data_IF_482568648540
#
_entry.id   IF_482568648540
#
_cell.length_a   1.000
_cell.length_b   1.000
_cell.length_c   1.000
_cell.angle_alpha   90.00
_cell.angle_beta   90.00
_cell.angle_gamma   90.00
#
_symmetry.space_group_name_H-M   'P 1'
#
loop_
_entity.id
_entity.type
_entity.pdbx_description
1 polymer ?
#
# COMPACT_ATOMS: atom_id res chain seq x y z
N UNK A 1 31.97 41.85 5.16
CA UNK A 1 31.79 41.34 4.07
C UNK A 1 32.47 39.70 3.88
N UNK A 2 32.17 38.79 4.71
CA UNK A 2 32.46 37.43 4.66
C UNK A 2 31.95 36.21 4.71
N UNK A 3 31.62 36.07 3.46
CA UNK A 3 30.89 34.40 3.23
C UNK A 3 30.38 33.92 4.19
N UNK A 4 28.73 34.06 4.70
CA UNK A 4 28.08 32.53 5.27
C UNK A 4 27.85 32.06 3.37
N UNK A 5 29.06 31.07 3.59
CA UNK A 5 28.46 30.01 2.87
C UNK A 5 27.50 29.25 3.39
N UNK A 6 25.82 29.92 2.40
CA UNK A 6 24.78 28.46 2.73
C UNK A 6 25.54 27.50 2.36
N UNK A 7 25.54 26.46 3.29
CA UNK A 7 25.61 25.08 2.90
C UNK A 7 24.42 24.35 2.44
N UNK A 8 23.93 24.59 0.96
CA UNK A 8 23.32 24.06 0.27
C UNK A 8 23.33 22.99 0.77
N UNK A 9 22.34 22.21 1.79
CA UNK A 9 22.65 20.50 1.86
C UNK A 9 22.39 20.21 0.69
N UNK A 10 23.41 19.50 -0.01
CA UNK A 10 22.94 18.89 -1.53
C UNK A 10 22.52 17.30 -0.93
N UNK A 11 21.26 17.21 -2.08
CA UNK A 11 20.36 16.65 -1.70
C UNK A 11 21.48 15.00 -2.03
N UNK A 12 20.88 14.00 -1.15
CA UNK A 12 21.83 12.82 -1.02
C UNK A 12 21.69 12.03 -2.59
N UNK A 13 22.65 11.56 -2.91
CA UNK A 13 22.89 11.03 -3.97
C UNK A 13 22.52 9.13 -3.93
N UNK A 14 21.58 9.01 -4.81
CA UNK A 14 20.55 7.61 -4.28
C UNK A 14 20.97 6.77 -5.97
N UNK A 15 20.98 5.40 -4.91
CA UNK A 15 21.32 4.31 -6.15
C UNK A 15 19.93 3.78 -5.85
N UNK A 16 19.74 3.64 -7.27
CA UNK A 16 17.95 2.49 -6.93
C UNK A 16 18.26 0.83 -8.00
N UNK A 17 17.76 0.21 -7.16
CA UNK A 17 17.33 -1.44 -8.00
C UNK A 17 16.66 -2.01 -7.44
N UNK A 18 15.22 -1.49 -8.07
CA UNK A 18 13.86 -1.82 -7.54
C UNK A 18 12.88 -1.84 -8.93
N UNK A 19 11.64 -2.80 -8.77
CA UNK A 19 10.98 -2.45 -10.02
C UNK A 19 10.05 -1.10 -9.92
N UNK A 20 10.31 -0.28 -8.49
CA UNK A 20 9.88 1.13 -9.00
C UNK A 20 10.57 2.33 -9.65
N UNK A 21 11.80 1.43 -9.62
CA UNK A 21 13.01 2.82 -10.00
C UNK A 21 12.67 3.54 -11.29
N UNK A 22 11.52 3.10 -12.22
CA UNK A 22 11.47 4.44 -13.11
C UNK A 22 10.98 5.81 -12.76
N UNK A 23 9.80 4.82 -11.57
CA UNK A 23 8.87 5.69 -10.78
C UNK A 23 9.69 7.15 -10.09
N UNK A 24 10.56 5.92 -9.17
CA UNK A 24 10.92 6.68 -8.13
C UNK A 24 12.21 7.60 -9.07
N UNK A 25 12.52 6.94 -9.99
CA UNK A 25 14.22 8.41 -10.62
C UNK A 25 12.91 9.53 -11.00
N UNK A 26 11.84 9.48 -11.31
CA UNK A 26 11.42 10.71 -12.19
C UNK A 26 11.05 11.34 -10.85
N UNK A 27 10.44 10.64 -9.95
CA UNK A 27 9.97 11.66 -8.47
C UNK A 27 11.36 11.88 -8.31
N UNK A 28 12.52 11.89 -7.79
CA UNK A 28 13.59 12.00 -7.46
C UNK A 28 14.29 12.77 -8.15
N UNK A 29 14.50 12.82 -9.26
CA UNK A 29 15.18 13.67 -10.54
C UNK A 29 13.77 15.40 -10.42
N UNK A 30 12.97 15.25 -10.34
CA UNK A 30 12.12 16.14 -10.20
C UNK A 30 12.38 17.51 -8.50
N UNK A 31 12.64 16.42 -7.63
CA UNK A 31 13.17 16.96 -6.77
C UNK A 31 14.23 17.44 -6.39
N UNK A 32 15.39 17.27 -7.19
CA UNK A 32 16.52 17.84 -7.39
C UNK A 32 17.83 16.78 -6.92
N UNK A 33 17.37 15.61 -6.54
CA UNK A 33 17.82 14.58 -6.47
C UNK A 33 18.58 14.13 -7.28
N UNK A 34 19.94 13.63 -7.34
CA UNK A 34 21.07 13.10 -7.97
C UNK A 34 20.85 11.80 -7.66
N UNK A 35 20.84 10.95 -9.14
CA UNK A 35 21.06 9.22 -9.41
C UNK A 35 21.92 8.56 -9.74
N UNK A 36 22.36 7.91 -8.79
CA UNK A 36 23.92 7.60 -9.61
C UNK A 36 24.00 6.20 -10.03
N UNK A 37 24.60 5.61 -10.68
CA UNK A 37 25.24 4.00 -10.99
C UNK A 37 23.59 3.86 -11.94
N UNK A 38 22.55 4.80 -12.56
CA UNK A 38 21.35 4.43 -13.55
C UNK A 38 22.06 3.33 -14.30
N UNK A 39 20.91 2.46 -14.26
CA UNK A 39 20.49 1.12 -15.25
C UNK A 39 20.65 1.52 -16.47
N UNK A 40 20.73 1.02 -17.90
CA UNK A 40 20.88 1.40 -18.87
C UNK A 40 19.73 1.67 -19.55
N UNK A 41 18.54 1.17 -19.12
CA UNK A 41 17.40 1.38 -19.30
C UNK A 41 16.44 2.08 -18.16
N UNK A 42 17.22 2.84 -17.28
CA UNK A 42 16.51 4.44 -16.74
C UNK A 42 18.02 5.63 -17.49
N UNK A 43 18.81 5.31 -18.07
CA UNK A 43 19.62 6.18 -18.77
C UNK A 43 18.80 6.80 -20.36
N UNK A 44 18.54 5.15 -20.54
CA UNK A 44 17.75 5.57 -21.64
C UNK A 44 16.28 6.43 -21.57
N UNK A 45 15.68 5.86 -20.52
CA UNK A 45 14.41 7.10 -20.50
C UNK A 45 14.92 8.44 -19.66
N UNK A 46 15.16 8.33 -19.10
CA UNK A 46 15.66 9.87 -18.35
C UNK A 46 16.82 10.75 -19.18
N UNK A 47 17.52 10.34 -20.34
CA UNK A 47 18.98 11.06 -20.96
C UNK A 47 20.21 11.60 -20.20
N UNK A 48 20.25 10.31 -18.94
CA UNK A 48 21.19 10.70 -17.90
C UNK A 48 22.45 9.96 -18.39
N UNK A 49 23.42 10.40 -18.29
CA UNK A 49 24.93 10.08 -18.21
C UNK A 49 25.23 8.71 -17.26
N UNK A 50 26.26 7.77 -17.16
CA UNK A 50 27.06 6.83 -16.83
C UNK A 50 27.62 7.67 -15.67
N UNK A 51 27.48 7.54 -14.45
CA UNK A 51 28.02 7.74 -13.34
C UNK A 51 28.26 6.72 -12.54
N UNK A 52 29.47 6.82 -11.92
CA UNK A 52 29.78 5.66 -10.80
C UNK A 52 30.26 6.24 -9.50
N UNK A 53 29.86 7.45 -8.83
CA UNK A 53 30.02 7.91 -8.07
C UNK A 53 29.20 7.50 -6.72
N UNK A 54 29.98 7.28 -5.58
CA UNK A 54 29.13 6.87 -4.58
C UNK A 54 27.88 6.60 -3.99
N UNK A 55 26.72 6.01 -3.85
CA UNK A 55 25.62 6.52 -3.13
C UNK A 55 26.21 6.79 -1.88
N UNK A 56 24.62 7.82 -1.25
CA UNK A 56 24.63 8.17 0.04
C UNK A 56 23.73 7.23 0.32
N UNK A 57 22.66 6.73 -0.31
CA UNK A 57 21.69 6.53 -0.08
C UNK A 57 21.21 5.08 -1.45
N UNK A 58 21.15 3.75 -1.05
CA UNK A 58 20.63 2.79 -1.81
C UNK A 58 19.45 2.23 -1.41
N UNK A 59 18.73 2.06 -2.42
CA UNK A 59 17.07 1.76 -2.92
C UNK A 59 17.19 0.62 -3.43
N UNK A 60 16.19 -0.52 -2.79
CA UNK A 60 16.35 -2.08 -3.10
C UNK A 60 15.15 -2.43 -3.06
N UNK A 61 14.25 -3.63 -3.78
CA UNK A 61 13.11 -3.82 -3.55
C UNK A 61 13.10 -4.74 -1.93
N UNK A 62 11.91 -4.65 -0.59
CA UNK A 62 11.93 -5.18 -0.12
C UNK A 62 11.18 -6.86 -0.48
N UNK A 63 11.55 -7.89 0.27
CA UNK A 63 11.29 -9.21 -0.59
C UNK A 63 9.73 -9.39 -0.41
N UNK A 64 9.13 -8.75 -0.55
CA UNK A 64 7.37 -9.24 -0.85
C UNK A 64 7.27 -7.93 -1.94
N UNK A 65 8.47 -7.14 -2.15
CA UNK A 65 8.20 -6.41 -3.61
C UNK A 65 6.82 -5.59 -3.14
N UNK A 66 6.29 -5.47 -1.94
CA UNK A 66 5.70 -4.45 -1.47
C UNK A 66 5.86 -2.91 -1.34
N UNK A 67 7.03 -3.25 -1.55
CA UNK A 67 8.08 -1.63 -1.08
C UNK A 67 9.01 -1.90 -1.38
N UNK A 68 10.08 -0.99 0.06
CA UNK A 68 11.20 -0.53 -0.49
C UNK A 68 11.91 -1.08 0.72
N UNK A 69 13.72 -1.12 0.43
CA UNK A 69 14.00 -1.03 2.02
C UNK A 69 15.44 -0.16 1.46
N UNK A 70 15.70 1.10 2.07
CA UNK A 70 16.99 2.05 2.32
C UNK A 70 18.11 2.05 3.17
N UNK A 71 19.18 1.70 2.90
CA UNK A 71 20.07 1.80 3.17
C UNK A 71 21.11 3.02 3.27
N UNK A 72 21.63 4.00 4.33
CA UNK A 72 22.55 5.07 4.21
C UNK A 72 22.62 5.47 5.95
N UNK A 73 23.07 6.88 5.58
CA UNK A 73 23.21 7.82 6.72
C UNK A 73 21.85 8.00 7.79
N UNK A 74 22.20 7.81 8.92
CA UNK A 74 20.80 8.15 9.62
C UNK A 74 20.11 9.87 8.95
N UNK A 75 20.83 10.67 8.96
CA UNK A 75 20.10 11.91 8.31
C UNK A 75 19.86 11.61 7.28
N UNK A 76 20.16 11.50 6.54
CA UNK A 76 20.00 11.14 5.07
C UNK A 76 18.70 10.55 4.90
N UNK A 77 18.65 9.30 5.52
CA UNK A 77 17.82 8.26 5.69
C UNK A 77 16.26 9.10 6.32
N UNK A 78 16.21 9.92 7.19
CA UNK A 78 15.36 10.28 7.59
C UNK A 78 14.50 11.66 6.97
N UNK A 79 15.90 12.53 6.47
CA UNK A 79 15.25 13.50 4.92
C UNK A 79 14.48 12.94 4.34
N UNK A 80 15.17 11.53 3.45
CA UNK A 80 14.21 11.11 2.30
C UNK A 80 12.85 10.47 2.49
N UNK A 81 13.27 9.58 3.85
CA UNK A 81 11.52 9.12 4.54
C UNK A 81 10.62 10.36 4.74
N UNK A 82 10.74 11.57 5.19
CA UNK A 82 9.82 12.39 5.11
C UNK A 82 9.53 13.45 3.47
N UNK A 83 10.45 13.26 2.96
CA UNK A 83 10.19 13.56 1.54
C UNK A 83 9.19 12.25 0.80
N UNK A 84 9.74 11.00 1.22
CA UNK A 84 8.71 10.20 0.34
C UNK A 84 7.14 10.49 0.60
N UNK A 85 7.34 10.35 2.30
CA UNK A 85 6.07 10.57 3.27
C UNK A 85 4.96 11.99 2.36
N UNK A 86 5.81 12.84 1.81
CA UNK A 86 5.04 13.97 1.13
C UNK A 86 4.61 13.89 0.06
N UNK A 87 5.17 12.89 -0.88
CA UNK A 87 5.12 12.56 -2.37
C UNK A 87 3.88 11.62 -2.27
N UNK A 88 4.10 10.63 -1.39
CA UNK A 88 3.01 8.91 -1.38
C UNK A 88 2.71 9.07 -0.10
N UNK A 89 0.94 9.80 -0.39
CA UNK A 89 0.47 9.59 0.89
C UNK A 89 0.39 8.72 1.88
N UNK A 90 0.25 7.46 1.19
CA UNK A 90 0.22 6.56 2.34
C UNK A 90 1.37 5.48 2.76
N UNK A 91 2.45 6.45 1.39
CA UNK A 91 3.67 5.77 2.20
C UNK A 91 4.01 5.18 3.73
N UNK A 92 4.51 4.04 4.20
CA UNK A 92 4.42 3.81 5.60
C UNK A 92 5.76 3.15 5.84
N UNK A 93 6.74 3.37 6.97
CA UNK A 93 7.67 2.80 7.47
C UNK A 93 7.81 1.77 8.59
N UNK A 94 7.56 0.57 8.17
CA UNK A 94 7.47 -0.58 8.67
C UNK A 94 8.42 -0.62 9.87
N UNK A 95 9.98 -0.95 9.88
CA UNK A 95 10.62 -1.02 10.22
C UNK A 95 12.05 -0.07 10.36
N UNK A 96 12.57 -0.15 11.32
CA UNK A 96 14.11 0.56 10.75
C UNK A 96 15.04 -0.25 12.18
N UNK A 97 16.40 -0.01 11.88
CA UNK A 97 17.37 -0.68 12.22
C UNK A 97 18.98 -0.38 11.76
N UNK A 98 19.88 -0.69 12.28
CA UNK A 98 21.10 -0.63 11.90
C UNK A 98 21.19 -1.99 10.56
N UNK A 99 22.14 -1.00 9.42
CA UNK A 99 22.80 -2.24 8.42
C UNK A 99 23.62 -3.11 9.33
N UNK A 100 23.42 -4.21 8.60
CA UNK A 100 24.30 -5.83 9.21
C UNK A 100 25.66 -5.49 7.99
N UNK A 101 25.77 -4.52 7.29
CA UNK A 101 26.98 -4.94 6.50
C UNK A 101 27.71 -3.75 6.85
N UNK A 102 27.48 -2.80 7.03
CA UNK A 102 27.95 -1.14 7.66
C UNK A 102 27.97 -0.62 9.09
N UNK A 103 28.85 -0.80 9.66
CA UNK A 103 28.67 0.05 11.32
C UNK A 103 28.56 1.85 10.62
N UNK A 104 27.53 2.23 11.52
CA UNK A 104 27.29 3.52 11.37
C UNK A 104 26.28 4.02 10.62
N UNK A 105 26.07 2.66 9.32
CA UNK A 105 24.06 3.03 8.44
C UNK A 105 23.18 2.32 9.26
N UNK A 106 22.00 2.72 8.78
CA UNK A 106 20.48 2.36 9.05
C UNK A 106 20.20 1.88 7.85
N UNK A 107 19.21 0.97 8.24
CA UNK A 107 18.33 0.57 7.18
C UNK A 107 16.86 0.99 7.48
N UNK A 108 16.08 0.83 6.65
CA UNK A 108 14.51 1.35 6.83
C UNK A 108 13.98 0.51 5.86
N UNK A 109 12.91 -0.08 6.51
CA UNK A 109 11.93 -0.78 5.26
C UNK A 109 10.17 -0.01 5.10
N UNK A 110 10.09 0.60 4.00
CA UNK A 110 8.85 0.99 3.78
C UNK A 110 7.93 0.41 2.86
N UNK A 111 6.62 0.16 3.56
CA UNK A 111 5.43 -0.53 2.10
C UNK A 111 5.07 0.89 1.73
N UNK A 112 4.74 0.59 0.36
CA UNK A 112 3.73 1.11 -1.05
C UNK A 112 2.69 0.44 -0.75
N UNK A 113 1.78 1.01 0.08
CA UNK A 113 0.53 0.33 -0.12
C UNK A 113 -0.63 1.00 -1.05
N UNK A 114 -1.65 0.91 -1.94
CA UNK A 114 -2.37 1.11 -2.70
C UNK A 114 -2.53 2.33 -3.39
N UNK A 115 -2.56 3.08 -2.70
CA UNK A 115 -2.40 4.53 -3.28
C UNK A 115 -0.94 4.82 -3.43
N UNK A 116 0.15 4.56 -3.00
CA UNK A 116 1.41 4.84 -3.74
C UNK A 116 1.80 3.85 -4.79
N UNK A 117 1.57 3.09 -4.63
CA UNK A 117 1.81 2.49 -6.08
C UNK A 117 0.82 3.20 -7.22
N UNK A 118 -0.14 3.21 -6.87
CA UNK A 118 -1.37 4.43 -8.00
C UNK A 118 -0.60 5.59 -8.61
N UNK A 119 -0.19 6.49 -7.35
CA UNK A 119 0.70 7.33 -7.94
C UNK A 119 2.03 6.97 -8.43
N UNK A 120 2.93 5.97 -8.24
CA UNK A 120 3.86 5.79 -8.67
C UNK A 120 4.03 5.21 -10.03
N UNK A 121 2.47 4.21 -10.18
CA UNK A 121 2.01 4.21 -11.36
C UNK A 121 1.91 5.58 -12.29
N UNK A 122 1.27 6.30 -12.00
CA UNK A 122 0.88 7.48 -12.60
C UNK A 122 1.84 8.56 -12.70
N UNK A 123 2.99 8.33 -12.15
CA UNK A 123 4.53 8.93 -12.33
C UNK A 123 5.28 8.28 -13.67
N UNK A 124 5.48 6.90 -13.55
CA UNK A 124 5.60 6.04 -14.24
C UNK A 124 4.81 6.17 -16.02
N UNK A 125 3.63 6.19 -15.81
CA UNK A 125 3.15 6.62 -16.98
C UNK A 125 3.27 7.70 -17.84
N UNK A 126 3.95 8.70 -17.25
CA UNK A 126 4.41 10.08 -17.48
C UNK A 126 5.58 9.87 -18.31
N UNK A 127 6.52 8.67 -18.09
CA UNK A 127 7.65 8.86 -18.54
C UNK A 127 8.00 7.55 -19.72
N UNK A 128 7.06 6.86 -19.31
CA UNK A 128 6.62 5.08 -20.67
C UNK A 128 5.44 5.27 -20.48
N UNK A 129 5.00 4.12 -21.78
CA UNK A 129 3.53 3.45 -21.81
C UNK A 129 3.78 2.44 -20.78
N UNK A 130 2.62 2.06 -19.80
CA UNK A 130 2.67 1.14 -19.23
C UNK A 130 1.15 1.17 -18.47
N UNK A 131 0.87 0.15 -18.35
CA UNK A 131 -0.81 -0.25 -17.87
C UNK A 131 -1.27 0.17 -16.25
N UNK A 132 -2.52 0.50 -15.94
CA UNK A 132 -2.85 0.77 -15.09
C UNK A 132 -2.41 -0.73 -13.69
N UNK A 133 -2.07 -0.24 -12.75
CA UNK A 133 -1.62 -0.88 -11.35
C UNK A 133 0.01 -2.27 -12.05
N UNK A 134 0.37 -1.30 -12.63
CA UNK A 134 1.50 -2.00 -13.24
C UNK A 134 2.53 -2.64 -12.06
N UNK A 135 3.15 -1.96 -11.01
CA UNK A 135 3.82 -2.36 -9.90
C UNK A 135 2.61 -3.23 -8.83
N UNK A 136 1.50 -3.60 -8.82
CA UNK A 136 0.96 -4.79 -8.34
C UNK A 136 0.95 -6.09 -9.18
N UNK A 137 0.66 -5.81 -10.82
CA UNK A 137 0.85 -7.07 -11.50
C UNK A 137 2.16 -7.36 -11.51
N UNK A 138 3.23 -6.28 -11.23
CA UNK A 138 4.70 -7.00 -11.69
C UNK A 138 5.00 -8.29 -10.25
N UNK A 139 4.29 -7.87 -9.20
CA UNK A 139 4.47 -8.51 -7.91
C UNK A 139 3.83 -9.97 -8.40
N UNK A 140 2.10 -10.06 -9.39
CA UNK A 140 1.34 -10.60 -9.35
C UNK A 140 2.16 -11.86 -10.19
N UNK A 141 2.49 -10.99 -11.11
CA UNK A 141 2.41 -12.03 -12.37
C UNK A 141 2.96 -11.17 -13.59
N UNK A 142 4.48 -11.30 -13.51
CA UNK A 142 5.18 -10.31 -14.06
C UNK A 142 5.68 -10.34 -15.74
N UNK A 143 5.26 -11.79 -16.13
CA UNK A 143 5.43 -12.27 -17.15
C UNK A 143 4.35 -11.93 -18.05
N UNK A 144 2.56 -12.48 -17.45
CA UNK A 144 1.99 -11.67 -18.12
C UNK A 144 1.80 -10.43 -18.24
N UNK A 145 2.23 -9.33 -17.04
CA UNK A 145 2.40 -7.87 -17.60
C UNK A 145 3.15 -7.40 -18.30
N UNK A 146 4.80 -8.02 -18.28
CA UNK A 146 5.15 -7.51 -19.63
C UNK A 146 5.08 -7.95 -21.39
N UNK A 147 4.16 -9.29 -21.36
CA UNK A 147 3.55 -9.69 -22.74
C UNK A 147 2.36 -8.51 -23.22
N UNK A 148 1.60 -7.56 -22.18
CA UNK A 148 0.49 -6.88 -22.33
C UNK A 148 1.13 -5.62 -22.34
N UNK A 149 2.11 -5.05 -21.95
CA UNK A 149 2.73 -3.97 -22.25
C UNK A 149 3.76 -4.20 -23.56
N UNK A 150 4.65 -4.97 -24.01
CA UNK A 150 4.89 -5.63 -25.18
C UNK A 150 3.87 -5.11 -26.60
N UNK A 151 2.52 -5.88 -26.23
CA UNK A 151 1.20 -5.22 -26.81
C UNK A 151 0.67 -4.00 -27.02
N UNK A 152 1.21 -3.81 -25.79
CA UNK A 152 0.26 -2.26 -25.28
C UNK A 152 1.33 -1.03 -26.36
N UNK A 153 2.61 -1.65 -26.49
CA UNK A 153 3.80 -0.95 -26.99
C UNK A 153 3.07 -0.72 -29.07
N UNK A 154 2.90 -1.99 -28.98
CA UNK A 154 2.61 -2.24 -30.71
C UNK A 154 0.92 -1.54 -31.25
N UNK A 155 -0.19 -1.91 -30.04
CA UNK A 155 -1.29 -1.67 -29.83
C UNK A 155 -1.72 -0.81 -29.15
N UNK A 156 -1.34 0.61 -28.90
CA UNK A 156 -1.53 1.38 -28.00
C UNK A 156 -3.38 1.49 -27.48
N UNK A 157 -3.99 1.50 -28.83
CA UNK A 157 -5.70 1.40 -28.74
C UNK A 157 -6.09 0.01 -28.05
N UNK A 158 -5.69 -0.77 -27.46
CA UNK A 158 -5.96 -1.81 -27.00
C UNK A 158 -6.07 -1.56 -25.65
N UNK A 159 -5.40 -0.30 -24.78
CA UNK A 159 -4.96 0.00 -23.74
C UNK A 159 -6.22 -0.51 -22.40
N UNK A 160 -7.19 -0.23 -22.73
CA UNK A 160 -8.59 -0.67 -21.91
C UNK A 160 -8.85 -1.96 -21.78
N UNK A 161 -8.90 -3.27 -22.91
CA UNK A 161 -9.14 -4.23 -22.89
C UNK A 161 -7.83 -5.15 -22.50
N UNK A 162 -6.72 -4.38 -22.81
CA UNK A 162 -5.30 -5.11 -22.10
C UNK A 162 -5.84 -5.31 -20.08
N UNK A 163 -6.26 -3.65 -20.10
CA UNK A 163 -6.44 -3.73 -18.93
C UNK A 163 -7.28 -4.33 -17.69
N UNK A 164 -8.50 -4.19 -18.18
CA UNK A 164 -9.74 -5.36 -17.89
C UNK A 164 -9.18 -6.67 -17.68
N UNK A 165 -8.58 -7.57 -18.94
CA UNK A 165 -8.52 -8.77 -19.32
C UNK A 165 -7.57 -9.15 -18.26
N UNK A 166 -6.48 -8.37 -18.18
CA UNK A 166 -5.27 -8.77 -17.19
C UNK A 166 -5.35 -8.63 -15.91
N UNK A 167 -6.25 -7.69 -15.55
CA UNK A 167 -7.11 -7.97 -14.04
C UNK A 167 -8.31 -9.10 -13.79
N UNK A 168 -8.74 -9.25 -15.15
CA UNK A 168 -9.79 -10.51 -14.81
C UNK A 168 -9.14 -12.00 -14.74
N UNK A 169 -8.01 -12.11 -15.95
CA UNK A 169 -7.38 -12.92 -15.72
C UNK A 169 -6.33 -13.86 -14.34
N UNK A 170 -5.76 -12.48 -13.81
CA UNK A 170 -4.99 -12.55 -13.26
C UNK A 170 -5.26 -12.29 -11.79
N UNK A 171 -6.27 -11.57 -11.24
CA UNK A 171 -6.97 -11.76 -9.88
C UNK A 171 -8.40 -11.88 -9.96
N UNK A 172 -9.12 -11.66 -10.61
CA UNK A 172 -10.79 -12.46 -10.17
C UNK A 172 -11.05 -13.76 -10.54
N UNK A 173 -10.73 -14.28 -11.74
CA UNK A 173 -10.94 -15.85 -12.35
C UNK A 173 -9.82 -16.50 -11.33
N UNK A 174 -8.78 -16.47 -11.14
CA UNK A 174 -8.19 -17.13 -9.67
C UNK A 174 -9.28 -17.20 -8.07
N UNK A 175 -9.75 -15.89 -7.75
CA UNK A 175 -10.49 -15.66 -6.21
C UNK A 175 -11.69 -16.79 -6.19
N UNK A 176 -12.45 -16.98 -8.09
CA UNK A 176 -13.56 -17.66 -8.14
C UNK A 176 -13.10 -19.17 -8.39
N UNK A 177 -12.51 -19.43 -9.11
CA UNK A 177 -11.67 -20.68 -8.98
C UNK A 177 -11.47 -21.33 -7.65
N UNK A 178 -11.15 -20.39 -6.83
CA UNK A 178 -10.26 -20.72 -5.45
C UNK A 178 -11.95 -21.28 -4.64
N UNK A 179 -13.13 -19.83 -4.46
CA UNK A 179 -14.16 -20.08 -3.96
C UNK A 179 -14.08 -20.12 -2.32
N UNK A 180 -12.60 -19.70 -2.31
CA UNK A 180 -11.35 -18.82 -1.11
C UNK A 180 -11.42 -17.50 -0.95
N UNK A 181 -11.22 -16.71 -0.25
CA UNK A 181 -11.00 -15.18 0.18
C UNK A 181 -10.31 -14.98 1.23
N UNK A 182 -8.56 -14.48 1.01
CA UNK A 182 -7.94 -14.51 1.88
C UNK A 182 -7.74 -12.69 2.04
N UNK A 183 -7.77 -12.19 3.47
CA UNK A 183 -7.57 -11.10 3.60
C UNK A 183 -6.08 -10.90 4.23
N UNK A 184 -5.47 -10.09 3.73
CA UNK A 184 -4.28 -9.56 3.90
C UNK A 184 -4.10 -8.46 4.48
N UNK A 185 -3.56 -8.39 6.21
CA UNK A 185 -4.25 -6.98 6.97
C UNK A 185 -2.49 -7.14 7.29
N UNK A 186 -1.73 -5.78 6.40
CA UNK A 186 -0.82 -5.67 6.85
C UNK A 186 -0.52 -4.47 8.00
N UNK A 187 0.23 -4.39 8.68
CA UNK A 187 0.04 -2.95 10.59
C UNK A 187 1.51 -2.83 10.07
N UNK A 188 1.36 -1.54 10.32
CA UNK A 188 2.70 -0.55 10.61
C UNK A 188 3.82 -1.32 11.47
N UNK A 189 3.11 -1.47 12.41
CA UNK A 189 3.69 -2.40 13.53
C UNK A 189 5.33 -3.50 13.17
N UNK A 190 4.83 -3.92 11.75
CA UNK A 190 5.60 -5.55 11.16
C UNK A 190 4.85 -6.68 11.91
N UNK A 191 4.21 -6.77 12.81
CA UNK A 191 3.27 -7.56 13.44
C UNK A 191 3.06 -8.74 12.75
N UNK A 192 3.01 -9.75 11.99
CA UNK A 192 2.44 -10.81 11.41
C UNK A 192 1.06 -11.08 12.08
N UNK A 193 0.03 -11.17 11.11
CA UNK A 193 -1.53 -11.51 12.04
C UNK A 193 -1.49 -12.42 10.75
N UNK A 194 -2.16 -13.63 11.29
CA UNK A 194 -2.97 -14.82 10.42
C UNK A 194 -3.93 -13.98 9.64
N UNK A 195 -3.86 -14.23 8.39
CA UNK A 195 -4.63 -13.63 7.12
C UNK A 195 -6.43 -14.08 7.68
N UNK A 196 -7.43 -12.93 7.33
CA UNK A 196 -8.69 -13.74 7.42
C UNK A 196 -9.11 -13.96 6.37
N UNK A 197 -9.24 -15.29 6.76
CA UNK A 197 -10.02 -16.09 5.61
C UNK A 197 -11.60 -16.49 5.76
N UNK A 198 -12.06 -16.91 4.45
CA UNK A 198 -13.71 -16.89 4.42
C UNK A 198 -13.79 -17.43 2.72
N UNK A 199 -15.36 -17.85 2.78
CA UNK A 199 -15.93 -18.36 1.74
C UNK A 199 -16.62 -17.05 1.03
N UNK A 200 -15.88 -17.30 -0.66
CA UNK A 200 -16.39 -15.98 -1.65
C UNK A 200 -17.97 -16.62 -1.82
N UNK A 201 -18.39 -15.34 -1.53
CA UNK A 201 -20.50 -15.40 -1.75
C UNK A 201 -20.61 -14.64 -3.07
N UNK A 202 -19.78 -13.73 -3.31
CA UNK A 202 -20.17 -12.72 -4.43
C UNK A 202 -18.77 -11.39 -5.01
N UNK A 203 -18.59 -11.87 -6.42
CA UNK A 203 -17.02 -10.79 -6.72
C UNK A 203 -17.66 -10.45 -8.42
N UNK A 204 -17.79 -8.90 -8.54
CA UNK A 204 -17.41 -8.40 -9.43
C UNK A 204 -16.13 -7.80 -10.16
N UNK A 205 -16.32 -6.77 -10.65
CA UNK A 205 -14.46 -5.62 -11.32
C UNK A 205 -14.49 -4.76 -10.42
N UNK A 206 -15.04 -4.66 -9.46
CA UNK A 206 -15.15 -3.55 -8.59
C UNK A 206 -14.84 -3.82 -6.77
N UNK A 207 -15.54 -5.34 -6.66
CA UNK A 207 -15.11 -5.53 -5.39
C UNK A 207 -15.81 -7.48 -4.87
N UNK A 208 -15.29 -7.96 -3.83
CA UNK A 208 -15.73 -8.74 -3.44
C UNK A 208 -16.56 -9.04 -1.84
N UNK A 209 -17.77 -9.98 -2.24
CA UNK A 209 -18.24 -10.11 -0.89
C UNK A 209 -17.87 -11.65 -0.41
N UNK A 210 -17.14 -11.76 0.90
CA UNK A 210 -17.33 -12.92 1.31
C UNK A 210 -17.46 -13.12 3.07
N UNK A 211 -18.09 -14.51 3.00
CA UNK A 211 -18.83 -14.98 4.64
C UNK A 211 -17.54 -15.87 5.31
N UNK A 212 -17.43 -15.11 6.11
CA UNK A 212 -16.56 -15.88 7.62
C UNK A 212 -17.26 -16.61 8.71
N UNK A 213 -16.69 -17.43 8.80
CA UNK A 213 -17.13 -18.55 10.34
C UNK A 213 -16.10 -17.97 11.75
N UNK A 214 -17.00 -17.75 12.65
CA UNK A 214 -16.59 -17.45 14.09
C UNK A 214 -16.32 -18.65 14.59
N UNK A 215 -15.80 -19.42 15.29
CA UNK A 215 -15.22 -20.19 16.34
C UNK A 215 -15.27 -19.80 17.92
N UNK A 216 -15.31 -19.00 18.40
CA UNK A 216 -15.33 -18.58 19.59
C UNK A 216 -14.49 -16.85 19.96
N UNK A 217 -14.73 -16.02 20.90
CA UNK A 217 -14.15 -14.89 20.74
C UNK A 217 -15.42 -13.69 21.32
N UNK A 218 -14.59 -12.52 20.59
CA UNK A 218 -15.40 -11.28 21.23
C UNK A 218 -15.41 -10.70 19.33
N UNK A 219 -16.51 -10.24 19.01
CA UNK A 219 -16.51 -9.31 18.15
C UNK A 219 -15.30 -7.79 18.00
N UNK A 220 -14.37 -7.78 17.59
CA UNK A 220 -13.63 -6.78 17.32
C UNK A 220 -14.20 -4.99 17.43
N UNK A 221 -14.11 -4.51 18.63
CA UNK A 221 -14.72 -3.07 19.18
C UNK A 221 -16.34 -3.18 19.60
N UNK A 222 -17.00 -4.15 18.67
CA UNK A 222 -18.14 -4.39 19.67
C UNK A 222 -18.49 -5.00 20.70
N UNK A 223 -17.15 -5.67 21.64
CA UNK A 223 -17.04 -6.38 22.61
C UNK A 223 -18.57 -7.26 22.65
N UNK A 224 -19.21 -7.99 21.86
CA UNK A 224 -19.88 -8.92 22.10
C UNK A 224 -19.53 -10.33 21.69
N UNK A 225 -19.69 -11.03 22.88
CA UNK A 225 -19.59 -12.23 22.98
C UNK A 225 -20.14 -13.16 21.20
N UNK A 226 -19.08 -14.43 20.51
CA UNK A 226 -19.51 -14.66 19.41
C UNK A 226 -20.05 -15.81 19.88
N UNK A 227 -21.37 -16.26 19.33
CA UNK A 227 -22.37 -16.99 19.62
C UNK A 227 -21.84 -18.15 18.57
N UNK A 228 -22.44 -19.67 18.76
CA UNK A 228 -22.00 -20.59 17.59
C UNK A 228 -22.80 -20.04 16.72
N UNK A 229 -22.79 -20.37 15.31
CA UNK A 229 -23.58 -20.34 14.06
C UNK A 229 -23.65 -19.05 14.15
N UNK A 230 -22.86 -18.18 14.52
CA UNK A 230 -22.79 -16.25 13.79
C UNK A 230 -21.92 -16.53 13.16
N UNK A 231 -22.16 -15.40 11.86
CA UNK A 231 -21.02 -15.45 10.80
C UNK A 231 -21.03 -13.98 10.39
N UNK A 232 -19.92 -13.60 9.69
CA UNK A 232 -19.30 -12.17 9.13
C UNK A 232 -19.75 -12.21 7.78
N UNK A 233 -20.53 -11.24 7.24
CA UNK A 233 -20.33 -11.30 5.53
C UNK A 233 -19.20 -9.61 5.77
N UNK A 234 -17.97 -9.81 4.91
CA UNK A 234 -17.17 -8.89 4.44
C UNK A 234 -17.19 -8.62 3.32
N UNK A 235 -17.23 -6.79 2.90
CA UNK A 235 -17.33 -6.12 1.81
C UNK A 235 -16.39 -5.76 1.52
N UNK A 236 -15.22 -5.74 0.39
CA UNK A 236 -14.50 -5.30 0.03
C UNK A 236 -14.60 -4.34 -1.18
N UNK A 237 -14.10 -3.41 -1.85
CA UNK A 237 -14.12 -2.81 -2.11
C UNK A 237 -12.96 -2.49 -3.08
N UNK A 238 -12.36 -2.80 -4.71
CA UNK A 238 -10.93 -2.23 -4.90
C UNK A 238 -10.94 -0.50 -4.77
N UNK A 239 -9.66 -0.55 -3.96
CA UNK A 239 -9.22 1.04 -3.78
C UNK A 239 -9.97 1.99 -3.13
N UNK A 240 -10.96 1.14 -2.02
CA UNK A 240 -11.88 1.47 -0.71
C UNK A 240 -10.82 1.91 0.49
N UNK A 241 -10.96 3.09 1.40
CA UNK A 241 -10.09 3.42 2.63
C UNK A 241 -10.82 2.49 3.82
N UNK A 242 -11.76 1.85 3.45
CA UNK A 242 -11.97 1.31 4.69
C UNK A 242 -12.38 -0.43 4.03
N UNK A 243 -12.59 -1.44 4.73
CA UNK A 243 -13.66 -2.52 4.79
C UNK A 243 -14.57 -2.68 5.73
N UNK A 244 -15.57 -3.26 5.22
CA UNK A 244 -16.85 -3.25 5.84
C UNK A 244 -16.80 -4.66 6.40
N UNK A 245 -17.67 -5.20 7.49
CA UNK A 245 -17.44 -6.04 8.35
C UNK A 245 -19.24 -6.21 8.89
N UNK A 246 -20.01 -7.01 8.69
CA UNK A 246 -21.28 -7.47 8.85
C UNK A 246 -21.77 -8.54 9.83
N UNK A 247 -21.63 -8.43 10.76
CA UNK A 247 -22.09 -9.63 12.25
C UNK A 247 -23.51 -9.80 12.17
N UNK A 248 -23.63 -11.22 12.04
CA UNK A 248 -25.05 -11.83 12.02
C UNK A 248 -25.25 -12.50 13.15
N UNK A 249 -26.32 -12.68 13.46
CA UNK A 249 -26.73 -13.96 14.31
C UNK A 249 -26.62 -15.52 13.74
N UNK A 250 -27.04 -16.33 13.80
CA UNK A 250 -27.06 -17.61 13.43
C UNK A 250 -28.53 -17.56 12.33
N UNK A 251 -29.73 -16.81 13.00
CA UNK A 251 -30.83 -16.59 12.64
C UNK A 251 -30.95 -15.29 11.01
N UNK A 252 -29.78 -15.10 10.99
CA UNK A 252 -29.24 -13.90 10.18
C UNK A 252 -30.13 -12.21 10.80
N UNK A 253 -29.97 -12.35 12.39
CA UNK A 253 -29.94 -11.11 12.19
C UNK A 253 -29.29 -10.40 12.44
N UNK A 254 -28.89 -9.01 12.40
CA UNK A 254 -27.74 -8.14 12.14
C UNK A 254 -27.09 -7.87 13.58
N UNK A 255 -26.24 -8.14 14.58
CA UNK A 255 -25.81 -7.42 15.75
C UNK A 255 -24.84 -6.35 15.33
N UNK A 256 -24.02 -6.01 14.15
CA UNK A 256 -23.47 -4.47 14.18
C UNK A 256 -22.61 -4.60 13.29
N UNK A 257 -21.83 -3.52 12.31
CA UNK A 257 -21.55 -3.21 11.14
C UNK A 257 -20.38 -2.46 12.10
N UNK A 258 -19.01 -2.84 11.47
CA UNK A 258 -17.43 -2.79 12.02
C UNK A 258 -16.75 -1.97 10.68
N UNK A 259 -16.21 -0.81 10.80
CA UNK A 259 -15.58 -0.47 9.10
C UNK A 259 -14.04 0.04 9.95
N UNK A 260 -12.61 -1.00 9.49
CA UNK A 260 -11.64 -1.20 9.09
C UNK A 260 -11.34 -0.34 8.39
N UNK A 261 -10.64 1.29 8.93
CA UNK A 261 -10.27 2.86 8.11
C UNK A 261 -8.46 2.16 7.83
N UNK A 262 -8.66 2.04 6.50
CA UNK A 262 -7.21 1.54 5.78
C UNK A 262 -6.63 2.21 4.45
N UNK A 263 -5.45 1.98 4.09
CA UNK A 263 -4.88 2.44 2.97
C UNK A 263 -5.71 1.65 1.58
N UNK A 264 -5.97 2.18 0.46
CA UNK A 264 -6.80 1.85 -0.37
C UNK A 264 -6.59 0.23 -0.76
N UNK A 265 -7.68 -0.35 -0.75
CA UNK A 265 -7.69 -1.99 -0.67
C UNK A 265 -7.12 -2.13 -2.55
N UNK A 266 -6.39 -3.37 -2.03
CA UNK A 266 -5.57 -3.85 -3.54
C UNK A 266 -6.50 -5.71 -3.39
N UNK A 267 -7.00 -5.64 -4.60
CA UNK A 267 -7.45 -7.02 -5.21
C UNK A 267 -6.38 -7.93 -5.37
N UNK A 268 -6.30 -9.34 -5.10
CA UNK A 268 -5.20 -9.90 -5.42
C UNK A 268 -5.68 -11.64 -6.02
N UNK A 269 -4.78 -12.42 -6.71
CA UNK A 269 -5.40 -13.84 -7.10
C UNK A 269 -5.83 -14.56 -5.68
N UNK A 270 -5.66 -14.49 -4.41
CA UNK A 270 -6.22 -14.93 -3.41
C UNK A 270 -7.04 -14.39 -2.69
N UNK A 271 -7.53 -12.67 -3.02
CA UNK A 271 -8.45 -11.85 -2.27
C UNK A 271 -8.17 -10.22 -2.16
N UNK A 272 -7.92 -9.97 -0.92
CA UNK A 272 -7.56 -8.33 -0.95
C UNK A 272 -6.40 -8.27 0.07
N UNK A 273 -5.69 -7.29 0.17
CA UNK A 273 -4.69 -6.54 0.66
C UNK A 273 -4.80 -5.11 1.02
N UNK A 274 -4.44 -4.45 2.31
CA UNK A 274 -4.01 -3.49 2.40
C UNK A 274 -3.37 -2.89 3.76
N UNK A 275 -2.95 -2.31 4.51
CA UNK A 275 -2.36 -1.39 5.41
C UNK A 275 -3.35 -0.97 6.23
N UNK A 276 -3.78 -1.90 7.39
CA UNK A 276 -4.18 -1.26 8.71
C UNK A 276 -3.59 0.38 9.12
N UNK A 277 -4.37 1.07 9.13
CA UNK A 277 -4.09 2.52 10.02
C UNK A 277 -4.53 2.51 11.59
N UNK A 278 -5.33 1.76 12.05
CA UNK A 278 -5.57 1.38 13.57
C UNK A 278 -6.61 2.15 13.85
N UNK A 279 -7.63 2.51 13.45
CA UNK A 279 -8.31 3.53 13.46
C UNK A 279 -9.86 2.72 13.05
N UNK A 280 -10.88 2.39 13.62
CA UNK A 280 -11.89 1.96 13.07
C UNK A 280 -13.46 2.44 13.58
N UNK A 281 -14.65 2.39 12.74
CA UNK A 281 -15.61 3.16 13.11
C UNK A 281 -16.82 1.66 12.90
N UNK A 282 -17.61 2.19 14.44
CA UNK A 282 -18.63 0.66 14.72
C UNK A 282 -19.44 1.32 14.71
N UNK A 283 -20.88 0.35 14.64
CA UNK A 283 -22.13 1.11 13.98
C UNK A 283 -22.85 -0.34 14.51
N UNK A 284 -23.29 -0.17 16.39
CA UNK A 284 -24.37 -1.06 16.51
C UNK A 284 -25.50 -0.77 16.44
N UNK A 285 -26.61 -1.65 16.72
CA UNK A 285 -27.96 -1.88 16.02
C UNK A 285 -28.17 -0.57 16.81
N UNK A 286 -29.45 0.58 16.47
CA UNK A 286 -29.74 1.18 17.82
C UNK A 286 -28.80 2.34 18.22
N UNK A 287 -27.51 1.99 18.20
CA UNK A 287 -26.66 3.35 18.34
C UNK A 287 -26.06 3.72 17.86
N UNK A 288 -25.39 5.52 18.30
CA UNK A 288 -24.64 6.30 16.85
C UNK A 288 -23.19 5.53 16.51
N UNK A 289 -23.39 5.40 15.21
CA UNK A 289 -22.02 5.67 15.36
C UNK A 289 -20.70 5.91 16.25
N UNK A 290 -19.73 4.99 16.33
CA UNK A 290 -18.60 5.52 17.15
C UNK A 290 -17.56 5.41 16.50
N UNK A 291 -16.23 6.08 16.66
CA UNK A 291 -14.79 5.92 16.29
C UNK A 291 -14.01 5.80 17.58
N UNK A 292 -13.81 4.27 17.26
CA UNK A 292 -12.32 3.81 17.69
C UNK A 292 -11.07 3.94 18.03
N UNK A 293 -9.97 3.55 18.75
CA UNK A 293 -8.81 3.73 18.64
C UNK A 293 -8.56 5.20 17.63
N UNK A 294 -8.64 5.68 18.02
CA UNK A 294 -7.88 7.68 17.26
C UNK A 294 -6.53 7.72 18.33
N UNK A 295 -6.26 7.37 18.79
CA UNK A 295 -5.11 7.31 19.88
C UNK A 295 -4.21 6.70 19.22
N UNK A 296 -4.11 5.30 18.61
CA UNK A 296 -3.12 4.92 18.20
C UNK A 296 -2.91 5.02 16.62
N UNK A 297 -4.17 5.22 15.56
CA UNK A 297 -3.63 6.36 14.17
C UNK A 297 -2.40 7.23 15.11
N UNK A 298 -2.98 8.63 15.97
CA UNK A 298 -1.72 9.62 16.31
C UNK A 298 -0.33 8.88 16.87
N UNK A 299 -0.29 7.35 17.31
CA UNK A 299 0.75 7.14 17.94
C UNK A 299 1.52 6.71 16.88
N UNK A 300 0.74 6.11 15.36
CA UNK A 300 1.70 5.91 14.58
C UNK A 300 2.75 6.98 13.39
N UNK A 301 1.58 8.39 14.11
CA UNK A 301 2.19 9.95 13.34
C UNK A 301 3.34 10.00 14.12
N UNK A 302 3.17 10.25 15.63
CA UNK A 302 4.16 10.75 16.62
C UNK A 302 5.45 10.12 16.07
N UNK A 303 5.47 8.15 16.11
CA UNK A 303 6.24 7.67 15.62
C UNK A 303 7.16 7.31 14.25
N UNK A 304 6.84 8.83 13.58
CA UNK A 304 7.26 9.19 11.84
C UNK A 304 6.73 7.74 10.94
N UNK A 305 5.70 6.46 11.54
CA UNK A 305 5.39 5.14 10.68
C UNK A 305 4.65 6.08 9.38
N UNK A 306 4.03 6.61 9.91
CA UNK A 306 2.91 7.72 8.85
C UNK A 306 3.19 9.04 9.20
N UNK A 307 2.52 9.41 7.47
CA UNK A 307 3.09 11.30 7.66
C UNK A 307 1.78 11.49 7.87
N UNK A 308 1.83 12.99 8.81
CA UNK A 308 0.59 13.85 8.99
C UNK A 308 -0.64 13.53 8.01
N UNK A 309 -0.90 13.94 6.91
CA UNK A 309 -1.41 13.77 5.07
C UNK A 309 -2.20 12.67 5.95
N UNK A 310 -1.61 11.28 5.86
CA UNK A 310 -2.63 10.11 6.24
C UNK A 310 -3.51 9.92 7.47
N UNK A 311 -2.60 10.54 8.68
CA UNK A 311 -3.71 10.23 9.70
C UNK A 311 -5.16 11.16 9.32
N UNK A 312 -4.25 12.71 8.64
CA UNK A 312 -6.23 13.82 8.67
C UNK A 312 -6.91 13.18 7.49
N UNK A 313 -6.20 12.01 6.99
CA UNK A 313 -6.84 11.53 5.49
C UNK A 313 -7.95 10.30 6.10
N UNK A 314 -7.29 9.63 7.18
CA UNK A 314 -7.90 8.49 7.84
C UNK A 314 -8.87 8.94 8.69
N UNK A 315 -8.83 10.11 9.72
CA UNK A 315 -9.69 10.80 10.38
C UNK A 315 -10.97 11.22 9.43
N UNK A 316 -10.63 12.10 8.59
CA UNK A 316 -11.86 12.02 7.39
C UNK A 316 -12.38 11.09 7.17
N UNK A 317 -12.34 10.36 6.76
CA UNK A 317 -12.79 8.92 6.18
C UNK A 317 -13.71 8.30 7.49
N UNK A 318 -12.88 8.24 8.53
CA UNK A 318 -13.54 7.42 9.88
C UNK A 318 -15.10 8.79 10.27
N UNK A 319 -14.47 9.96 10.26
CA UNK A 319 -16.03 10.66 10.20
C UNK A 319 -17.02 11.42 9.63
N UNK A 320 -16.48 10.62 8.29
CA UNK A 320 -17.85 10.70 7.27
C UNK A 320 -18.50 9.12 7.31
N UNK A 321 -17.94 8.40 8.02
CA UNK A 321 -18.56 6.93 7.76
C UNK A 321 -19.24 7.51 9.25
N UNK A 322 -19.11 8.08 10.31
CA UNK A 322 -19.27 8.54 11.35
C UNK A 322 -21.06 9.69 11.25
N UNK A 323 -20.66 10.02 10.28
CA UNK A 323 -21.70 11.06 10.32
C UNK A 323 -23.29 10.42 9.08
N UNK A 324 -22.78 9.16 8.62
CA UNK A 324 -23.88 8.27 7.63
C UNK A 324 -24.82 7.91 9.05
N UNK A 325 -26.19 7.66 8.73
CA UNK A 325 -27.19 7.40 9.40
C UNK A 325 -27.57 6.22 8.86
#
# INVERSE_FOLDING_TARGET
MTLLLEVIDMPARIKIRSIYSTALTKLLLDAGYYVVEPSAKIRERFNLEHNSEPCDLFIRDRDDLQGIEISGPPENLCQFLTFLQEQLLDAVLLESGPAREEEGLVRAGIEFPGGAKATLDAIRFSVTPTLLRHHRLRIINSRALEKAEILLTAHPEKKDSLEKNLFLETILLPIEKSGLVKMEHVRPSGKSMRPREGILIKSNSQGLIFKRFFSKGRYDGLDIPIQQGDYGLTEVHEGSWYVKHSYYTKEGKLIGEYFNINTPVELYPYGARYLDLEVDVIRRAGEKPSIIDREKLSLLTRQGQIGSALEMKAMEIAESLAAEK
#
